data_IF_555063392461
#
_entry.id   IF_555063392461
#
_cell.length_a   1.000
_cell.length_b   1.000
_cell.length_c   1.000
_cell.angle_alpha   90.00
_cell.angle_beta   90.00
_cell.angle_gamma   90.00
#
_symmetry.space_group_name_H-M   'P 1'
#
loop_
_entity.id
_entity.type
_entity.pdbx_description
1 polymer ?
#
# COMPACT_ATOMS: atom_id res chain seq x y z
N UNK A 1 10.27 3.50 15.28
CA UNK A 1 11.30 2.74 15.26
C UNK A 1 12.40 3.82 16.14
N UNK A 2 12.74 3.16 17.28
CA UNK A 2 13.80 3.67 18.25
C UNK A 2 14.79 2.98 18.08
N UNK A 3 15.99 4.24 18.39
CA UNK A 3 17.58 3.81 18.46
C UNK A 3 17.87 3.21 19.45
N UNK A 4 18.63 2.28 20.28
CA UNK A 4 18.76 1.71 21.45
C UNK A 4 20.08 1.29 21.55
N UNK A 5 21.04 1.85 22.69
CA UNK A 5 22.53 2.25 22.24
C UNK A 5 23.34 1.27 23.36
N UNK A 6 22.33 0.90 24.55
CA UNK A 6 22.75 -0.32 25.40
C UNK A 6 21.92 -1.26 25.92
N UNK A 7 22.65 -2.25 26.48
CA UNK A 7 21.29 -3.57 27.25
C UNK A 7 20.46 -2.48 28.09
N UNK A 8 20.31 -1.89 29.01
CA UNK A 8 19.57 -1.34 30.12
C UNK A 8 18.56 -0.44 29.22
N UNK A 9 18.55 0.46 27.90
CA UNK A 9 17.72 0.60 27.29
C UNK A 9 16.89 -0.01 27.03
N UNK A 10 16.88 -0.94 26.13
CA UNK A 10 16.87 -2.26 25.16
C UNK A 10 15.76 -3.15 26.32
N UNK A 11 16.26 -3.01 27.94
CA UNK A 11 15.01 -3.73 28.80
C UNK A 11 14.50 -2.97 28.98
N UNK A 12 14.24 -1.78 29.19
CA UNK A 12 13.51 -0.11 29.43
C UNK A 12 12.56 -0.55 28.10
N UNK A 13 12.83 -0.89 26.46
CA UNK A 13 11.84 -0.74 25.37
C UNK A 13 11.46 -2.13 25.31
N UNK A 14 12.08 -3.25 25.77
CA UNK A 14 11.22 -4.29 25.98
C UNK A 14 9.69 -4.36 26.85
N UNK A 15 10.05 -3.16 27.99
CA UNK A 15 8.95 -3.40 29.12
C UNK A 15 7.84 -2.70 28.26
N UNK A 16 8.07 -1.91 27.47
CA UNK A 16 7.41 -0.76 27.09
C UNK A 16 6.70 -1.51 25.65
N UNK A 17 6.95 -2.37 25.22
CA UNK A 17 7.15 -3.41 24.03
C UNK A 17 5.47 -4.57 25.01
N UNK A 18 5.74 -4.98 26.20
CA UNK A 18 5.04 -5.88 26.52
C UNK A 18 3.83 -4.71 26.85
N UNK A 19 3.72 -3.88 27.08
CA UNK A 19 2.25 -2.97 27.44
C UNK A 19 2.01 -2.79 25.93
N UNK A 20 2.28 -3.08 24.72
CA UNK A 20 1.83 -2.32 23.42
C UNK A 20 1.05 -3.98 22.99
N UNK A 21 1.03 -5.21 23.72
CA UNK A 21 0.71 -6.14 22.97
C UNK A 21 0.92 -6.59 21.34
N UNK A 22 1.82 -6.41 20.96
CA UNK A 22 1.75 -6.36 19.39
C UNK A 22 3.22 -7.03 19.23
N UNK A 23 3.21 -7.58 18.24
CA UNK A 23 5.13 -8.12 18.04
C UNK A 23 5.87 -7.25 17.39
N UNK A 24 7.02 -6.91 17.80
CA UNK A 24 8.24 -6.10 17.44
C UNK A 24 9.53 -6.87 17.16
N UNK A 25 10.36 -6.27 16.06
CA UNK A 25 11.34 -6.76 15.51
C UNK A 25 12.50 -5.47 15.82
N UNK A 26 13.83 -6.40 16.44
CA UNK A 26 14.62 -5.81 16.41
C UNK A 26 15.71 -6.30 15.13
N UNK A 27 16.21 -5.03 14.94
CA UNK A 27 17.45 -5.02 13.53
C UNK A 27 18.87 -4.00 14.12
N UNK A 28 20.29 -4.48 13.67
CA UNK A 28 21.53 -4.22 14.01
C UNK A 28 21.32 -2.45 13.45
N UNK A 29 21.70 -1.43 13.91
CA UNK A 29 21.08 -0.26 13.46
C UNK A 29 22.29 -0.03 12.50
N UNK A 30 22.68 0.45 11.05
CA UNK A 30 23.14 0.88 10.20
C UNK A 30 23.13 2.45 10.28
N UNK A 31 24.14 2.85 10.19
CA UNK A 31 24.86 3.86 10.27
C UNK A 31 24.76 4.72 8.76
N UNK A 32 23.93 4.94 7.62
CA UNK A 32 23.43 5.31 6.47
C UNK A 32 23.24 6.83 6.08
N UNK A 33 24.85 6.94 5.72
CA UNK A 33 24.70 8.36 4.86
C UNK A 33 23.41 8.83 3.98
N UNK A 34 22.81 8.11 3.31
CA UNK A 34 21.54 7.86 2.58
C UNK A 34 20.60 6.41 2.34
N UNK A 35 19.44 7.00 2.37
CA UNK A 35 19.01 5.94 2.03
C UNK A 35 18.04 5.67 0.22
N UNK A 36 17.97 4.71 0.01
CA UNK A 36 17.96 4.28 -1.25
C UNK A 36 16.23 3.34 -1.44
N UNK A 37 15.60 5.00 -2.41
CA UNK A 37 14.06 4.06 -2.48
C UNK A 37 13.50 3.69 -3.89
N UNK A 38 13.31 2.39 -4.47
CA UNK A 38 13.43 2.35 -5.70
C UNK A 38 11.84 1.90 -5.93
N UNK A 39 10.99 2.85 -6.32
CA UNK A 39 9.63 2.33 -6.80
C UNK A 39 9.70 2.07 -8.27
N UNK A 40 8.55 0.95 -8.19
CA UNK A 40 7.73 0.53 -9.14
C UNK A 40 6.50 0.36 -9.38
N UNK A 41 5.89 1.52 -10.49
CA UNK A 41 4.41 1.39 -10.74
C UNK A 41 4.25 1.11 -12.48
N UNK A 42 3.85 -0.48 -12.82
CA UNK A 42 3.23 -0.93 -13.63
C UNK A 42 4.88 -1.31 -14.20
N UNK A 43 5.29 -0.58 -15.19
CA UNK A 43 6.39 -1.28 -16.05
C UNK A 43 7.43 -0.20 -15.63
N UNK A 44 7.11 0.65 -15.55
CA UNK A 44 8.19 2.23 -14.78
C UNK A 44 8.89 2.26 -13.57
N UNK A 45 10.08 2.22 -13.35
CA UNK A 45 11.11 1.89 -12.39
C UNK A 45 11.68 3.25 -12.38
N UNK A 46 11.62 4.12 -10.93
CA UNK A 46 12.23 4.98 -10.94
C UNK A 46 12.97 4.67 -9.38
N UNK A 47 14.29 5.03 -9.05
CA UNK A 47 15.20 5.16 -7.75
C UNK A 47 15.18 6.81 -6.85
N UNK A 48 15.33 6.33 -5.93
CA UNK A 48 15.55 7.80 -5.25
C UNK A 48 16.66 8.04 -4.06
N UNK A 49 17.31 8.48 -3.77
CA UNK A 49 18.76 8.41 -3.17
C UNK A 49 17.84 9.58 -2.02
N UNK A 50 17.78 9.08 -0.78
CA UNK A 50 17.36 10.53 0.04
C UNK A 50 18.59 10.61 1.38
N UNK A 51 19.24 11.91 1.20
CA UNK A 51 19.82 12.53 1.70
C UNK A 51 19.75 12.99 3.11
N UNK A 52 19.99 12.65 4.52
CA UNK A 52 19.30 13.38 5.67
C UNK A 52 20.14 14.87 5.64
N UNK A 53 19.94 15.99 5.78
CA UNK A 53 20.70 17.07 5.84
C UNK A 53 19.97 17.95 7.09
N UNK A 54 19.29 17.27 8.21
CA UNK A 54 19.31 17.67 9.33
C UNK A 54 20.06 16.81 10.49
N UNK A 55 20.82 15.98 10.27
CA UNK A 55 21.53 14.71 10.85
C UNK A 55 20.42 13.71 11.98
N UNK A 56 19.00 13.45 11.65
CA UNK A 56 18.59 12.71 11.71
C UNK A 56 18.93 11.51 11.31
N UNK A 57 19.16 10.18 12.29
CA UNK A 57 19.47 8.93 11.96
C UNK A 57 18.23 8.12 11.46
N UNK A 58 16.90 8.72 11.22
CA UNK A 58 15.97 8.98 10.43
C UNK A 58 15.46 9.55 8.93
N UNK A 59 16.54 9.27 8.35
CA UNK A 59 15.91 10.15 7.00
C UNK A 59 14.58 10.61 6.42
N UNK A 60 13.76 9.53 7.13
CA UNK A 60 11.90 10.11 6.81
C UNK A 60 11.83 10.88 7.77
N UNK A 61 12.36 11.58 8.74
CA UNK A 61 11.73 12.45 9.80
C UNK A 61 12.34 13.55 9.53
N UNK A 62 11.93 14.72 9.01
CA UNK A 62 12.97 15.90 9.17
C UNK A 62 12.79 16.46 7.74
N UNK A 63 13.87 17.72 6.97
CA UNK A 63 14.51 17.75 5.91
C UNK A 63 15.66 16.78 5.62
N UNK A 64 15.09 16.28 4.43
CA UNK A 64 16.01 15.44 3.44
C UNK A 64 16.04 16.31 2.01
N UNK A 65 17.13 15.88 0.93
CA UNK A 65 17.52 15.73 0.35
C UNK A 65 17.22 14.55 -0.64
N UNK A 66 16.01 14.74 -1.43
CA UNK A 66 16.13 13.63 -2.71
C UNK A 66 16.34 14.01 -3.90
N UNK A 67 17.58 13.11 -4.29
CA UNK A 67 17.61 13.17 -5.71
C UNK A 67 17.24 11.74 -6.50
N UNK A 68 17.39 11.59 -7.73
CA UNK A 68 17.03 10.70 -8.66
C UNK A 68 18.13 10.16 -9.06
N UNK A 69 18.26 9.02 -9.06
CA UNK A 69 19.26 8.02 -9.50
C UNK A 69 18.99 7.33 -10.67
N UNK A 70 19.89 7.02 -11.71
CA UNK A 70 19.63 5.90 -12.40
C UNK A 70 19.64 4.09 -11.63
N UNK A 71 18.79 3.93 -13.04
CA UNK A 71 18.52 2.53 -12.45
C UNK A 71 19.63 1.75 -12.78
N UNK A 72 19.64 0.44 -11.93
CA UNK A 72 20.83 -0.42 -12.32
C UNK A 72 20.67 -1.60 -11.94
N UNK A 73 21.22 -2.34 -13.02
CA UNK A 73 21.05 -4.01 -12.86
C UNK A 73 20.42 -4.77 -11.62
N UNK A 74 21.49 -4.52 -10.47
CA UNK A 74 21.04 -4.65 -9.16
C UNK A 74 19.68 -4.17 -8.38
N UNK A 75 19.52 -3.22 -8.94
CA UNK A 75 17.89 -2.54 -8.34
C UNK A 75 16.84 -3.32 -8.97
N UNK A 76 17.29 -3.29 -10.05
CA UNK A 76 16.04 -4.39 -10.66
C UNK A 76 15.99 -5.48 -10.60
N UNK A 77 17.12 -6.58 -9.96
CA UNK A 77 17.05 -7.77 -9.61
C UNK A 77 16.13 -7.29 -8.42
N UNK A 78 16.23 -6.49 -7.11
CA UNK A 78 16.26 -6.27 -6.00
C UNK A 78 14.77 -6.45 -6.28
N UNK A 79 13.92 -5.48 -7.09
CA UNK A 79 12.75 -4.84 -7.11
C UNK A 79 12.21 -6.24 -7.62
N UNK A 80 12.81 -7.23 -8.72
CA UNK A 80 11.72 -8.61 -8.98
C UNK A 80 11.76 -9.63 -8.50
N UNK A 81 12.90 -9.83 -7.29
CA UNK A 81 12.65 -10.45 -6.35
C UNK A 81 11.66 -10.50 -5.71
N UNK A 82 11.68 -9.50 -4.82
CA UNK A 82 10.11 -8.53 -3.85
C UNK A 82 9.24 -8.71 -4.96
N UNK A 83 9.33 -7.96 -5.94
CA UNK A 83 7.79 -8.37 -6.67
C UNK A 83 7.05 -9.76 -6.84
N UNK A 84 7.93 -10.90 -7.07
CA UNK A 84 7.76 -12.05 -6.94
C UNK A 84 7.52 -12.73 -5.58
N UNK A 85 7.76 -12.24 -4.95
CA UNK A 85 7.31 -12.29 -3.59
C UNK A 85 6.08 -11.74 -2.81
N UNK A 86 5.65 -10.88 -3.49
CA UNK A 86 4.24 -10.87 -3.20
C UNK A 86 3.66 -10.40 -4.12
N UNK A 87 3.02 -11.35 -4.84
CA UNK A 87 1.52 -11.53 -5.78
C UNK A 87 0.31 -10.95 -5.34
N UNK A 88 -0.45 -10.22 -5.81
CA UNK A 88 -0.18 -9.12 -7.06
C UNK A 88 -0.67 -7.55 -6.49
N UNK A 89 0.79 -7.52 -6.03
CA UNK A 89 0.67 -5.92 -5.90
C UNK A 89 1.14 -5.22 -6.72
N UNK A 90 0.18 -4.05 -7.26
CA UNK A 90 0.61 -3.09 -8.22
C UNK A 90 1.49 -2.27 -8.54
N UNK A 91 1.87 -1.99 -7.33
CA UNK A 91 2.90 -0.84 -7.33
C UNK A 91 4.12 -1.26 -6.07
N UNK A 92 4.75 -1.04 -6.12
CA UNK A 92 5.97 -1.39 -4.98
C UNK A 92 7.16 -0.28 -4.92
N UNK A 93 7.31 -0.14 -3.58
CA UNK A 93 8.57 0.67 -3.44
C UNK A 93 9.70 -0.12 -2.17
N UNK A 94 10.99 -0.49 -2.42
CA UNK A 94 11.88 -0.88 -1.57
C UNK A 94 12.57 0.29 -0.96
N UNK A 95 12.12 0.63 0.27
CA UNK A 95 13.53 1.18 1.19
C UNK A 95 14.90 0.53 2.02
N UNK A 96 15.90 1.28 2.01
CA UNK A 96 17.54 0.26 1.99
C UNK A 96 16.63 -0.33 3.39
N UNK A 97 16.16 0.05 4.21
CA UNK A 97 15.60 -0.77 5.70
C UNK A 97 14.56 -2.05 5.60
N UNK A 98 14.85 -2.83 4.65
CA UNK A 98 14.14 -3.88 4.47
C UNK A 98 12.42 -3.95 4.04
N UNK A 99 12.01 -2.98 4.35
CA UNK A 99 10.83 -2.25 4.24
C UNK A 99 10.31 -2.10 2.46
N UNK A 100 9.22 -3.41 2.52
CA UNK A 100 8.87 -3.24 0.85
C UNK A 100 7.53 -2.54 1.51
N UNK A 101 6.72 -1.39 0.64
CA UNK A 101 5.57 -1.06 0.93
C UNK A 101 4.68 -0.88 -0.11
N UNK A 102 3.52 -1.29 -0.19
CA UNK A 102 2.50 -2.14 -1.07
C UNK A 102 2.19 -0.07 -1.76
N UNK A 103 0.62 -0.43 -1.76
CA UNK A 103 0.02 -0.05 -2.28
C UNK A 103 -0.31 1.72 -1.67
N UNK A 104 -0.15 1.60 -0.37
CA UNK A 104 -0.04 2.91 0.46
C UNK A 104 0.87 3.96 0.60
N UNK A 105 2.04 3.40 -0.70
CA UNK A 105 3.19 4.44 -0.05
C UNK A 105 3.16 5.97 -0.54
N UNK A 106 3.87 6.53 -0.27
CA UNK A 106 3.62 7.98 -0.50
C UNK A 106 4.73 8.28 -1.95
N UNK A 107 4.08 9.02 -3.03
CA UNK A 107 4.51 9.37 -3.80
C UNK A 107 5.95 10.51 -3.56
N UNK A 108 6.91 10.40 -4.04
CA UNK A 108 8.31 11.59 -3.79
C UNK A 108 8.50 11.74 -4.72
N UNK A 109 9.46 12.86 -4.91
CA UNK A 109 10.67 13.98 -5.80
C UNK A 109 9.84 14.61 -7.14
N UNK A 110 9.98 14.76 -8.12
CA UNK A 110 8.98 15.74 -8.70
C UNK A 110 7.99 15.26 -9.46
N UNK A 111 8.23 13.75 -10.01
CA UNK A 111 7.37 13.46 -10.98
C UNK A 111 6.58 12.85 -10.20
N UNK A 112 5.98 13.48 -9.63
CA UNK A 112 4.58 12.69 -8.43
C UNK A 112 3.44 13.01 -9.13
N UNK A 113 3.11 14.22 -10.57
CA UNK A 113 2.06 13.97 -11.13
C UNK A 113 2.27 12.65 -12.36
N UNK A 114 3.25 12.64 -12.85
CA UNK A 114 3.31 11.06 -13.73
C UNK A 114 3.22 10.30 -13.45
N UNK A 115 3.50 9.66 -11.85
CA UNK A 115 3.39 8.70 -10.95
C UNK A 115 1.79 8.43 -10.36
N UNK A 116 1.09 9.27 -10.45
CA UNK A 116 -0.42 9.47 -10.16
C UNK A 116 -1.22 9.34 -11.85
N UNK A 117 -0.71 9.94 -12.66
CA UNK A 117 -1.28 9.13 -13.78
C UNK A 117 -0.83 7.81 -14.74
N UNK A 118 0.26 7.46 -13.88
CA UNK A 118 0.49 5.88 -14.47
C UNK A 118 -0.16 5.14 -13.54
N UNK A 119 -0.46 4.94 -11.91
CA UNK A 119 -1.20 4.63 -11.36
C UNK A 119 -2.95 4.27 -11.92
N UNK A 120 -3.54 5.91 -12.34
CA UNK A 120 -4.37 5.91 -13.19
C UNK A 120 -4.81 5.16 -14.18
N UNK A 121 -4.10 5.02 -14.88
CA UNK A 121 -3.85 3.95 -16.38
C UNK A 121 -3.71 2.62 -16.22
N UNK A 122 -2.82 2.00 -15.23
CA UNK A 122 -2.80 0.51 -14.61
C UNK A 122 -3.84 0.28 -14.25
N UNK A 123 -4.95 1.20 -12.95
CA UNK A 123 -5.93 0.96 -12.75
C UNK A 123 -7.21 0.67 -13.84
N UNK A 124 -7.14 1.58 -14.85
CA UNK A 124 -8.23 1.01 -15.57
C UNK A 124 -7.51 0.09 -16.55
N UNK A 125 -6.36 -0.68 -17.04
CA UNK A 125 -6.29 -1.27 -17.71
C UNK A 125 -6.51 -2.57 -17.03
N UNK A 126 -6.42 -2.54 -15.56
CA UNK A 126 -7.04 -3.73 -14.75
C UNK A 126 -8.67 -3.85 -14.63
N UNK A 127 -9.07 -2.75 -14.33
CA UNK A 127 -10.59 -3.32 -14.31
C UNK A 127 -11.07 -3.04 -15.74
N UNK A 128 -10.44 -3.24 -16.86
CA UNK A 128 -10.58 -3.25 -18.13
C UNK A 128 -10.67 -4.79 -18.50
N UNK A 129 -9.28 -5.64 -17.85
CA UNK A 129 -8.88 -6.75 -17.93
C UNK A 129 -10.05 -7.62 -17.00
N UNK A 130 -10.93 -7.14 -15.96
CA UNK A 130 -11.73 -7.95 -15.05
C UNK A 130 -12.76 -7.73 -15.48
N UNK A 131 -13.55 -6.82 -16.43
CA UNK A 131 -14.40 -6.64 -17.27
C UNK A 131 -14.76 -7.57 -18.38
N UNK A 132 -13.21 -7.70 -18.97
CA UNK A 132 -13.26 -8.89 -20.26
C UNK A 132 -13.18 -10.12 -19.57
N UNK A 133 -13.08 -10.61 -18.42
CA UNK A 133 -12.63 -11.92 -17.76
C UNK A 133 -14.09 -11.84 -16.95
N UNK A 134 -15.00 -11.23 -16.92
CA UNK A 134 -15.82 -11.57 -16.12
C UNK A 134 -17.70 -11.64 -17.15
N UNK A 135 -17.69 -12.37 -18.46
CA UNK A 135 -18.68 -11.24 -19.50
C UNK A 135 -20.26 -11.90 -18.55
N UNK A 136 -20.46 -11.72 -17.37
CA UNK A 136 -21.85 -12.03 -16.83
C UNK A 136 -21.79 -10.87 -15.73
N UNK A 137 -22.58 -9.71 -16.50
CA UNK A 137 -23.47 -8.83 -15.51
C UNK A 137 -24.32 -7.96 -16.29
N UNK A 138 -25.24 -8.14 -16.39
CA UNK A 138 -26.60 -8.12 -17.34
C UNK A 138 -26.86 -7.18 -16.63
N UNK A 139 -26.49 -5.62 -17.00
CA UNK A 139 -27.27 -4.45 -16.45
C UNK A 139 -28.75 -4.41 -17.40
N UNK A 140 -29.46 -5.12 -16.71
CA UNK A 140 -30.70 -5.51 -16.81
C UNK A 140 -31.22 -3.88 -16.39
N UNK A 141 -31.35 -2.67 -16.34
CA UNK A 141 -32.27 -1.47 -15.97
C UNK A 141 -33.80 -2.09 -17.04
N UNK A 142 -34.46 -2.85 -15.64
CA UNK A 142 -35.95 -2.99 -16.70
C UNK A 142 -36.77 -1.93 -16.04
N UNK A 143 -37.55 -1.20 -17.03
CA UNK A 143 -38.38 -0.62 -16.44
C UNK A 143 -39.90 -1.22 -16.54
N UNK A 144 -40.39 -1.77 -15.42
CA UNK A 144 -41.43 -2.78 -15.04
C UNK A 144 -42.14 -1.78 -15.00
N UNK A 145 -43.27 -1.42 -15.45
CA UNK A 145 -44.39 -0.55 -15.27
C UNK A 145 -44.75 -0.80 -13.93
N UNK A 146 -45.38 0.38 -13.40
CA UNK A 146 -46.52 0.02 -12.29
C UNK A 146 -47.87 -0.17 -13.04
N UNK A 147 -48.60 -1.12 -12.83
CA UNK A 147 -49.74 -1.75 -12.87
C UNK A 147 -50.54 -2.02 -11.43
N UNK A 148 -51.08 -1.20 -11.21
CA UNK A 148 -52.01 -1.64 -9.82
C UNK A 148 -52.84 -3.01 -10.19
N UNK A 149 -52.50 -3.72 -8.58
CA UNK A 149 -53.70 -4.35 -8.43
C UNK A 149 -54.05 -4.74 -6.44
N UNK A 150 -54.83 -3.59 -6.65
CA UNK A 150 -55.26 -4.00 -5.21
C UNK A 150 -56.09 -5.29 -4.93
N UNK A 151 -56.56 -5.17 -3.71
CA UNK A 151 -56.98 -6.65 -3.17
C UNK A 151 -56.02 -7.98 -2.58
N UNK A 152 -55.48 -8.07 -1.67
CA UNK A 152 -56.30 -9.11 -0.04
C UNK A 152 -55.62 -8.52 0.57
N UNK A 153 -56.02 -7.57 1.49
CA UNK A 153 -55.55 -8.23 3.21
C UNK A 153 -57.12 -8.28 3.72
N UNK A 154 -57.04 -9.42 4.21
CA UNK A 154 -57.90 -9.72 5.31
C UNK A 154 -57.57 -11.12 5.48
N UNK A 155 -56.80 -11.64 5.23
CA UNK A 155 -56.92 -13.20 6.15
C UNK A 155 -55.50 -13.54 6.97
N UNK A 156 -55.10 -12.60 8.14
CA UNK A 156 -53.84 -13.20 8.90
C UNK A 156 -54.74 -12.31 10.52
N UNK A 157 -56.35 -12.82 10.54
CA UNK A 157 -57.41 -12.79 12.23
C UNK A 157 -57.89 -13.56 12.77
N UNK A 158 -57.48 -14.99 12.13
CA UNK A 158 -58.61 -15.75 12.95
C UNK A 158 -57.30 -16.99 13.58
N UNK A 159 -57.15 -16.91 15.01
CA UNK A 159 -56.74 -17.75 15.36
C UNK A 159 -56.22 -17.24 17.01
N UNK A 160 -57.37 -17.06 17.73
CA UNK A 160 -57.40 -16.55 19.05
C UNK A 160 -58.89 -16.80 19.52
N UNK A 161 -59.14 -17.51 20.58
CA UNK A 161 -60.89 -18.00 21.14
C UNK A 161 -61.65 -19.82 20.36
N UNK A 162 -60.78 -20.56 20.81
CA UNK A 162 -61.17 -21.47 21.29
C UNK A 162 -60.22 -22.19 22.43
#
# INVERSE_FOLDING_TARGET
KVKVDNHTKFQDIASVVALTQTYSTSEPFIDSKYDIRIQKIGNDYKAYMRTSISGNWKSNTGTAMLEQVAMTDRYELMNTFFSLRVKPMLYCAISCSDQVVGSSMPLVGDHQAEDRQLIAEMVLAKMDQAMAQNPQRPTTIQPTQVHALTHSISLLQRDVFL
#
